data_IF_090296736501
#
_entry.id   IF_090296736501
#
_cell.length_a   1.000
_cell.length_b   1.000
_cell.length_c   1.000
_cell.angle_alpha   90.00
_cell.angle_beta   90.00
_cell.angle_gamma   90.00
#
_symmetry.space_group_name_H-M   'P 1'
#
loop_
_entity.id
_entity.type
_entity.pdbx_description
1 polymer ?
#
# COMPACT_ATOMS: atom_id res chain seq x y z
N UNK A 1 -2.16 -1.71 -5.00
CA UNK A 1 -1.53 -3.38 -5.15
C UNK A 1 -1.90 -3.47 -6.56
N UNK A 2 -0.87 -4.20 -7.28
CA UNK A 2 -1.19 -4.20 -8.41
C UNK A 2 -0.22 -5.71 -8.51
N UNK A 3 -1.45 -7.00 -9.19
CA UNK A 3 -0.80 -7.97 -9.51
C UNK A 3 -0.44 -8.05 -10.95
N UNK A 4 -0.94 -6.72 -11.87
CA UNK A 4 -0.73 -6.62 -13.31
C UNK A 4 -2.05 -7.23 -14.07
N UNK A 5 -2.75 -7.43 -13.19
CA UNK A 5 -4.47 -8.07 -13.89
C UNK A 5 -5.12 -6.97 -12.89
N UNK A 6 -5.88 -6.34 -13.86
CA UNK A 6 -6.79 -5.16 -13.21
C UNK A 6 -8.13 -5.78 -12.73
N UNK A 7 -8.46 -7.01 -13.26
CA UNK A 7 -9.53 -7.53 -12.26
C UNK A 7 -9.16 -7.69 -10.41
N UNK A 8 -7.93 -8.21 -10.67
CA UNK A 8 -7.80 -8.98 -9.31
C UNK A 8 -6.95 -7.45 -8.54
N UNK A 9 -6.24 -6.38 -9.14
CA UNK A 9 -6.40 -5.33 -8.76
C UNK A 9 -7.56 -4.54 -8.22
N UNK A 10 -8.54 -4.15 -8.44
CA UNK A 10 -9.74 -4.20 -8.57
C UNK A 10 -10.53 -4.95 -7.22
N UNK A 11 -10.56 -5.91 -7.26
CA UNK A 11 -10.81 -7.21 -6.06
C UNK A 11 -9.81 -6.45 -4.86
N UNK A 12 -8.68 -6.61 -4.79
CA UNK A 12 -7.49 -6.23 -3.84
C UNK A 12 -8.07 -4.46 -3.29
N UNK A 13 -8.47 -3.80 -3.84
CA UNK A 13 -9.22 -2.88 -3.91
C UNK A 13 -10.42 -2.48 -2.59
N UNK A 14 -11.25 -3.67 -3.01
CA UNK A 14 -12.03 -3.84 -2.18
C UNK A 14 -11.92 -4.34 -0.89
N UNK A 15 -10.74 -5.06 -0.29
CA UNK A 15 -10.27 -5.52 0.98
C UNK A 15 -9.60 -4.69 1.40
N UNK A 16 -8.58 -3.52 0.64
CA UNK A 16 -8.62 -2.26 1.20
C UNK A 16 -9.37 -1.39 2.05
N UNK A 17 -10.70 -1.13 1.18
CA UNK A 17 -12.02 -0.06 1.61
C UNK A 17 -12.10 -1.10 2.48
N UNK A 18 -12.80 -2.16 3.24
CA UNK A 18 -12.91 -2.69 4.27
C UNK A 18 -12.00 -2.95 5.44
N UNK A 19 -10.86 -2.43 5.15
CA UNK A 19 -9.58 -2.30 6.22
C UNK A 19 -10.12 -0.88 6.56
N UNK A 20 -10.01 0.33 5.77
CA UNK A 20 -10.42 1.17 5.72
C UNK A 20 -11.68 1.75 6.66
N UNK A 21 -12.97 1.33 6.29
CA UNK A 21 -13.89 1.13 6.61
C UNK A 21 -13.52 0.56 8.35
N UNK A 22 -13.36 -0.43 8.71
CA UNK A 22 -12.97 -0.89 10.29
C UNK A 22 -12.06 0.33 10.71
N UNK A 23 -10.79 0.86 10.15
CA UNK A 23 -10.26 1.66 11.41
C UNK A 23 -11.09 2.94 11.61
N UNK A 24 -11.69 3.79 10.73
CA UNK A 24 -12.43 4.60 11.04
C UNK A 24 -13.74 4.50 11.91
N UNK A 25 -14.09 3.52 12.19
CA UNK A 25 -15.29 2.92 12.97
C UNK A 25 -14.33 2.46 14.70
N UNK A 26 -13.33 2.61 14.20
CA UNK A 26 -12.64 2.22 16.06
C UNK A 26 -13.15 3.58 17.03
N UNK A 27 -13.78 3.18 18.27
CA UNK A 27 -14.22 4.10 19.04
C UNK A 27 -15.68 4.67 18.91
N UNK A 28 -15.91 4.42 17.55
CA UNK A 28 -17.10 5.30 17.21
C UNK A 28 -18.29 4.25 17.84
N UNK A 29 -19.50 4.71 17.79
CA UNK A 29 -20.72 4.09 18.39
C UNK A 29 -21.14 2.91 17.42
N UNK A 30 -21.21 3.37 16.33
CA UNK A 30 -20.70 2.28 15.31
C UNK A 30 -20.26 1.28 15.12
N UNK A 31 -19.51 1.20 15.92
CA UNK A 31 -17.91 0.30 15.79
C UNK A 31 -18.69 -1.36 15.69
N UNK A 32 -19.74 -1.97 16.20
CA UNK A 32 -20.06 -3.07 16.19
C UNK A 32 -20.74 -3.45 15.21
N UNK A 33 -21.45 -2.25 14.40
CA UNK A 33 -22.07 -2.21 13.05
C UNK A 33 -21.45 -2.70 12.14
N UNK A 34 -20.35 -1.45 12.25
CA UNK A 34 -19.15 -1.67 11.14
C UNK A 34 -18.48 -3.27 11.03
N UNK A 35 -18.08 -4.09 12.23
CA UNK A 35 -17.29 -4.84 12.02
C UNK A 35 -18.39 -5.84 11.17
N UNK A 36 -19.42 -5.92 12.02
CA UNK A 36 -20.52 -7.28 11.49
C UNK A 36 -20.87 -6.54 9.80
N UNK A 37 -20.82 -5.38 9.31
CA UNK A 37 -20.48 -5.18 7.88
C UNK A 37 -19.36 -5.79 6.65
N UNK A 38 -18.38 -5.80 7.95
CA UNK A 38 -16.88 -6.16 7.28
C UNK A 38 -17.50 -7.61 6.97
N UNK A 39 -17.64 -7.87 8.31
CA UNK A 39 -17.34 -9.33 7.79
C UNK A 39 -17.96 -10.42 7.06
N UNK A 40 -19.35 -9.82 6.96
CA UNK A 40 -20.13 -10.37 6.30
C UNK A 40 -19.56 -10.19 4.16
N UNK A 41 -18.62 -8.70 4.29
CA UNK A 41 -18.29 -8.49 2.99
C UNK A 41 -17.34 -9.18 2.51
N UNK A 42 -16.44 -9.90 3.75
CA UNK A 42 -15.00 -10.43 3.68
C UNK A 42 -15.39 -11.79 3.25
N UNK A 43 -16.62 -12.82 3.48
CA UNK A 43 -17.14 -13.79 3.10
C UNK A 43 -17.51 -13.74 1.31
N UNK A 44 -18.34 -12.84 1.71
CA UNK A 44 -18.29 -12.73 -0.12
C UNK A 44 -17.63 -12.55 -1.06
N UNK A 45 -16.21 -11.64 -0.62
CA UNK A 45 -14.92 -11.00 -1.40
C UNK A 45 -14.44 -12.49 -1.29
N UNK A 46 -14.04 -13.32 -0.51
CA UNK A 46 -13.37 -14.38 -0.22
C UNK A 46 -13.65 -15.16 -1.48
N UNK A 47 -14.62 -16.03 -1.35
CA UNK A 47 -15.73 -17.12 -2.29
C UNK A 47 -15.18 -16.43 -3.23
N UNK A 48 -15.16 -15.21 -4.02
CA UNK A 48 -15.58 -14.89 -5.05
C UNK A 48 -13.59 -14.65 -5.72
N UNK A 49 -13.22 -13.52 -4.74
CA UNK A 49 -11.84 -13.56 -4.84
C UNK A 49 -10.99 -14.93 -5.25
N UNK A 50 -10.75 -15.35 -4.50
CA UNK A 50 -10.31 -16.80 -4.39
C UNK A 50 -10.07 -17.67 -5.42
N UNK A 51 -11.49 -17.88 -5.43
CA UNK A 51 -11.91 -18.76 -7.08
C UNK A 51 -11.54 -18.47 -7.99
N UNK A 52 -11.20 -17.12 -8.44
CA UNK A 52 -11.02 -16.53 -9.84
C UNK A 52 -9.34 -16.59 -9.75
N UNK A 53 -8.27 -16.14 -8.70
CA UNK A 53 -7.34 -16.19 -9.02
C UNK A 53 -6.69 -17.72 -9.30
N UNK A 54 -6.98 -18.97 -8.42
CA UNK A 54 -7.00 -20.04 -8.30
C UNK A 54 -7.41 -20.51 -9.60
N UNK A 55 -8.57 -20.33 -10.06
CA UNK A 55 -8.21 -20.73 -11.82
C UNK A 55 -7.27 -20.44 -12.73
N UNK A 56 -6.63 -18.79 -12.02
CA UNK A 56 -5.49 -18.42 -13.47
C UNK A 56 -4.56 -18.94 -12.84
N UNK A 57 -4.08 -19.44 -11.69
CA UNK A 57 -2.95 -19.95 -11.68
C UNK A 57 -2.90 -21.24 -11.75
N UNK A 58 -4.07 -21.98 -11.77
CA UNK A 58 -4.27 -23.61 -12.20
C UNK A 58 -3.89 -23.22 -13.97
N UNK A 59 -4.59 -22.00 -14.28
CA UNK A 59 -4.46 -22.45 -15.86
C UNK A 59 -2.94 -21.66 -16.36
N UNK A 60 -2.31 -21.32 -16.00
CA UNK A 60 -0.40 -21.45 -16.00
C UNK A 60 0.14 -22.09 -15.25
N UNK A 61 -0.56 -23.11 -15.28
CA UNK A 61 0.13 -24.44 -14.20
C UNK A 61 0.78 -23.46 -13.12
N UNK A 62 0.40 -22.52 -12.02
CA UNK A 62 1.47 -22.54 -11.23
C UNK A 62 2.27 -23.08 -9.77
N UNK A 63 3.71 -23.58 -10.30
CA UNK A 63 3.86 -24.72 -8.91
C UNK A 63 3.73 -24.90 -7.54
N UNK A 64 3.06 -23.56 -6.91
CA UNK A 64 2.70 -23.89 -5.55
C UNK A 64 0.98 -22.85 -5.41
N UNK A 65 0.45 -23.49 -6.35
CA UNK A 65 -0.94 -23.44 -6.63
C UNK A 65 -1.80 -23.95 -5.21
N UNK A 66 -1.28 -25.85 -4.55
CA UNK A 66 -1.40 -25.63 -3.61
C UNK A 66 -1.36 -25.21 -1.77
N UNK A 67 -0.35 -24.85 -2.22
CA UNK A 67 0.67 -24.08 -0.63
C UNK A 67 -0.14 -22.87 -0.32
N UNK A 68 -0.71 -22.25 -1.82
CA UNK A 68 -1.24 -20.55 -1.56
C UNK A 68 -2.42 -21.32 -1.68
N UNK A 69 -3.58 -22.28 -2.57
CA UNK A 69 -4.60 -22.25 -1.87
C UNK A 69 -4.85 -22.61 -0.18
N UNK A 70 -3.78 -23.22 0.22
CA UNK A 70 -4.00 -23.71 1.88
C UNK A 70 -4.06 -22.36 2.81
N UNK A 71 -3.74 -21.50 2.12
CA UNK A 71 -3.66 -19.79 2.78
C UNK A 71 -5.07 -19.31 2.73
N UNK A 72 -5.36 -19.92 1.31
CA UNK A 72 -7.11 -18.77 1.10
C UNK A 72 -7.55 -20.02 2.25
N UNK A 73 -7.87 -21.02 2.45
CA UNK A 73 -8.46 -21.86 3.10
C UNK A 73 -8.28 -21.13 4.56
N UNK A 74 -7.02 -20.86 5.34
CA UNK A 74 -7.14 -20.61 6.56
C UNK A 74 -7.70 -18.99 6.96
N UNK A 75 -8.01 -18.39 5.87
CA UNK A 75 -8.21 -16.81 5.76
C UNK A 75 -9.74 -17.26 6.07
N UNK A 76 -10.40 -17.92 5.28
CA UNK A 76 -11.68 -18.25 5.20
C UNK A 76 -12.41 -19.11 6.79
N UNK A 77 -12.15 -19.60 7.21
CA UNK A 77 -12.09 -20.42 8.50
C UNK A 77 -11.75 -19.31 9.35
N UNK A 78 -10.63 -18.16 9.56
CA UNK A 78 -10.56 -17.22 10.68
C UNK A 78 -11.94 -15.95 10.49
N UNK A 79 -12.29 -15.81 8.87
CA UNK A 79 -13.17 -15.05 9.10
C UNK A 79 -14.50 -15.52 9.56
N UNK A 80 -14.80 -17.13 9.17
CA UNK A 80 -15.92 -17.34 9.89
C UNK A 80 -16.00 -17.79 11.33
N UNK A 81 -15.02 -17.74 11.93
CA UNK A 81 -14.89 -17.83 13.34
C UNK A 81 -15.22 -16.37 14.23
N UNK A 82 -14.68 -15.67 13.17
CA UNK A 82 -14.56 -14.31 13.97
C UNK A 82 -16.48 -14.19 13.44
N UNK A 83 -17.26 -14.20 12.44
CA UNK A 83 -18.39 -14.17 11.79
C UNK A 83 -19.89 -14.73 13.23
N UNK A 84 -19.02 -16.51 13.39
CA UNK A 84 -19.59 -16.82 14.31
C UNK A 84 -19.53 -16.27 15.79
N UNK A 85 -18.49 -15.77 16.33
CA UNK A 85 -18.27 -15.32 17.17
C UNK A 85 -19.38 -13.96 17.44
N UNK A 86 -19.05 -13.14 16.69
CA UNK A 86 -19.99 -12.22 16.49
C UNK A 86 -21.45 -12.17 16.03
N UNK A 87 -21.91 -12.84 15.68
CA UNK A 87 -23.14 -13.60 15.58
C UNK A 87 -24.02 -13.99 17.00
N UNK A 88 -23.09 -14.54 17.87
CA UNK A 88 -23.00 -15.15 18.94
C UNK A 88 -23.31 -14.10 20.10
N UNK A 89 -22.63 -12.58 20.08
CA UNK A 89 -21.87 -11.66 20.87
C UNK A 89 -21.24 -10.67 19.79
N UNK A 90 -22.49 -9.71 19.46
CA UNK A 90 -21.92 -8.62 18.99
C UNK A 90 -20.72 -7.82 19.09
N UNK A 91 -20.59 -7.74 20.80
CA UNK A 91 -19.32 -7.01 21.14
C UNK A 91 -18.24 -7.63 21.17
N UNK A 92 -18.33 -9.30 21.19
CA UNK A 92 -17.31 -9.98 21.57
C UNK A 92 -16.20 -9.79 20.33
N UNK A 93 -16.54 -8.90 19.17
CA UNK A 93 -15.23 -8.96 17.90
C UNK A 93 -15.34 -7.38 18.16
N UNK A 94 -13.85 -6.46 18.03
CA UNK A 94 -13.83 -5.22 18.33
C UNK A 94 -13.37 -5.26 16.77
N UNK A 95 -13.37 -3.91 16.56
CA UNK A 95 -12.65 -3.58 15.05
C UNK A 95 -11.12 -3.32 14.74
N UNK A 96 -10.37 -3.24 16.53
CA UNK A 96 -8.81 -3.54 16.02
C UNK A 96 -8.46 -4.53 16.27
N UNK A 97 -9.50 -5.63 16.33
CA UNK A 97 -8.97 -7.49 16.39
C UNK A 97 -9.39 -7.56 15.26
N UNK A 98 -10.11 -7.16 14.27
CA UNK A 98 -10.65 -7.46 12.61
C UNK A 98 -9.26 -6.60 11.89
N UNK A 99 -9.01 -5.94 12.17
CA UNK A 99 -7.98 -4.73 11.57
C UNK A 99 -6.45 -5.56 11.96
N UNK A 100 -6.15 -5.81 12.74
CA UNK A 100 -5.20 -6.39 12.74
C UNK A 100 -4.58 -7.76 12.30
N UNK A 101 -5.80 -8.58 11.99
CA UNK A 101 -6.08 -9.64 11.37
C UNK A 101 -5.92 -9.68 9.95
N UNK A 102 -6.67 -8.85 9.49
CA UNK A 102 -6.64 -8.51 7.56
C UNK A 102 -5.66 -7.55 7.34
N UNK A 103 -5.08 -6.87 8.23
CA UNK A 103 -3.85 -5.90 7.46
C UNK A 103 -2.55 -6.98 7.66
N UNK A 104 -2.30 -7.75 8.90
CA UNK A 104 -1.64 -8.89 8.47
C UNK A 104 -1.56 -10.38 7.55
N UNK A 105 -2.96 -10.04 7.28
CA UNK A 105 -3.46 -11.26 5.83
C UNK A 105 -2.93 -10.30 4.44
N UNK A 106 -3.06 -9.32 4.63
CA UNK A 106 -2.86 -8.39 3.68
C UNK A 106 -1.59 -8.16 3.37
N UNK A 107 -0.36 -8.57 4.07
CA UNK A 107 1.00 -8.40 3.92
C UNK A 107 1.39 -9.69 4.02
N UNK A 108 1.04 -11.08 4.39
CA UNK A 108 1.36 -12.02 4.62
C UNK A 108 0.82 -13.00 3.39
N UNK A 109 -0.19 -12.22 2.52
CA UNK A 109 -0.75 -13.23 1.13
C UNK A 109 -0.64 -12.23 0.42
N UNK A 110 -0.88 -11.35 -0.02
CA UNK A 110 -1.68 -10.60 -0.96
C UNK A 110 0.10 -9.90 -1.38
N UNK A 111 0.99 -9.16 -0.47
CA UNK A 111 2.20 -8.54 -0.92
C UNK A 111 3.35 -9.61 -1.38
N UNK A 112 3.39 -10.62 -0.34
CA UNK A 112 4.43 -11.74 -0.52
C UNK A 112 4.26 -12.78 -1.28
N UNK A 113 2.68 -13.48 -1.86
CA UNK A 113 2.24 -14.80 -2.11
C UNK A 113 1.56 -14.26 -3.46
N UNK A 114 0.73 -13.63 -3.54
CA UNK A 114 0.45 -12.83 -4.95
C UNK A 114 1.18 -12.46 -6.12
N UNK A 115 2.20 -11.55 -5.64
CA UNK A 115 3.32 -11.23 -6.47
C UNK A 115 4.15 -11.81 -7.03
N UNK A 116 4.00 -13.54 -6.24
CA UNK A 116 4.82 -14.87 -7.07
C UNK A 116 4.82 -15.12 -7.84
N UNK A 117 3.48 -15.19 -8.33
CA UNK A 117 2.22 -15.60 -9.76
C UNK A 117 2.52 -14.37 -10.87
N UNK A 118 2.73 -13.53 -10.16
CA UNK A 118 2.59 -12.40 -11.52
C UNK A 118 3.72 -12.38 -12.94
N UNK A 119 4.65 -12.88 -12.91
CA UNK A 119 5.54 -13.58 -13.98
C UNK A 119 4.95 -14.29 -14.54
N UNK A 120 4.40 -15.45 -14.07
CA UNK A 120 3.35 -16.35 -14.90
C UNK A 120 2.49 -16.16 -15.13
N UNK A 121 1.43 -15.20 -14.82
CA UNK A 121 0.21 -14.45 -15.79
C UNK A 121 0.45 -13.49 -16.62
N UNK A 122 1.50 -12.65 -16.49
CA UNK A 122 1.79 -11.73 -17.49
C UNK A 122 2.08 -12.13 -18.66
N UNK A 123 1.39 -11.55 -19.66
CA UNK A 123 1.11 -12.77 -21.10
C UNK A 123 0.67 -14.35 -21.48
N UNK A 124 0.26 -14.50 -20.36
CA UNK A 124 -0.44 -15.92 -20.19
C UNK A 124 -1.87 -15.77 -20.47
N UNK A 125 -2.26 -15.85 -22.32
CA UNK A 125 -3.74 -15.95 -22.73
C UNK A 125 -4.90 -16.39 -21.89
N UNK A 126 -4.57 -18.09 -21.94
CA UNK A 126 -5.32 -18.50 -21.33
C UNK A 126 -5.80 -18.31 -19.48
N UNK A 127 -4.74 -18.37 -19.27
CA UNK A 127 -5.14 -17.52 -17.68
C UNK A 127 -5.97 -16.54 -17.38
N UNK A 128 -5.82 -15.39 -18.08
CA UNK A 128 -6.40 -13.91 -18.04
C UNK A 128 -7.64 -14.59 -18.86
N UNK A 129 -7.94 -15.34 -20.05
CA UNK A 129 -9.47 -15.80 -19.96
C UNK A 129 -9.77 -16.79 -19.33
N UNK A 130 -9.42 -17.12 -18.17
CA UNK A 130 -10.08 -17.97 -17.05
C UNK A 130 -10.60 -17.30 -15.68
N UNK A 131 -9.91 -16.36 -15.51
CA UNK A 131 -9.83 -15.02 -15.38
C UNK A 131 -11.19 -13.95 -15.59
N UNK A 132 -12.04 -14.06 -16.48
CA UNK A 132 -13.16 -13.13 -16.81
C UNK A 132 -12.72 -11.98 -17.79
N UNK A 133 -11.52 -12.66 -17.93
CA UNK A 133 -11.27 -10.95 -18.93
C UNK A 133 -11.37 -11.45 -20.58
N UNK A 134 -11.96 -10.73 -21.18
CA UNK A 134 -12.10 -10.60 -22.38
C UNK A 134 -10.93 -9.71 -22.78
N UNK A 135 -10.10 -9.91 -23.71
CA UNK A 135 -9.40 -8.50 -24.37
C UNK A 135 -9.99 -7.74 -24.81
N UNK A 136 -10.00 -6.65 -25.30
CA UNK A 136 -10.65 -5.37 -25.85
C UNK A 136 -9.48 -5.03 -26.70
N UNK A 137 -9.89 -5.65 -28.00
CA UNK A 137 -9.00 -5.05 -28.91
C UNK A 137 -6.84 -5.55 -28.22
N UNK A 138 -6.07 -5.50 -29.55
CA UNK A 138 -6.22 -5.11 -31.26
C UNK A 138 -4.61 -4.56 -31.27
N UNK A 139 -3.52 -5.59 -31.91
CA UNK A 139 -2.42 -4.73 -31.99
C UNK A 139 -2.35 -2.58 -32.12
N UNK A 140 -0.79 -3.13 -30.90
CA UNK A 140 0.16 -2.46 -31.40
C UNK A 140 0.92 -2.38 -30.25
N UNK A 141 1.97 -3.65 -30.46
CA UNK A 141 3.41 -3.05 -29.61
C UNK A 141 4.17 -2.36 -30.01
N UNK A 142 3.88 -1.00 -29.26
CA UNK A 142 4.82 0.00 -29.36
C UNK A 142 5.40 0.66 -27.82
N UNK A 143 6.80 0.01 -27.59
CA UNK A 143 7.55 1.05 -26.58
C UNK A 143 7.18 1.70 -25.54
N UNK A 144 6.47 1.31 -24.37
CA UNK A 144 6.42 2.06 -23.07
C UNK A 144 7.20 1.60 -22.00
N UNK A 145 8.49 1.53 -21.73
CA UNK A 145 9.41 1.04 -21.01
C UNK A 145 9.98 2.10 -20.33
N UNK A 146 9.10 3.83 -20.51
CA UNK A 146 9.68 4.50 -19.96
C UNK A 146 8.65 5.01 -18.73
N UNK A 147 7.75 4.55 -19.12
CA UNK A 147 6.63 4.99 -18.20
C UNK A 147 6.68 4.33 -17.01
N UNK A 148 7.22 3.36 -16.71
CA UNK A 148 7.77 2.64 -15.27
C UNK A 148 8.11 2.93 -14.26
N UNK A 149 7.85 2.74 -13.12
CA UNK A 149 9.10 3.20 -12.29
C UNK A 149 9.98 1.50 -11.75
N UNK A 150 11.21 1.77 -11.73
CA UNK A 150 12.30 1.05 -11.33
C UNK A 150 12.19 0.98 -10.03
N UNK A 151 11.33 0.30 -8.92
CA UNK A 151 11.07 0.52 -7.60
C UNK A 151 12.64 -0.17 -7.05
N UNK A 152 13.15 -1.31 -7.49
CA UNK A 152 14.90 -1.90 -7.23
C UNK A 152 16.00 -0.76 -6.85
N UNK A 153 15.63 0.16 -7.62
CA UNK A 153 16.94 1.58 -7.67
C UNK A 153 16.47 2.35 -7.06
N UNK A 154 14.84 2.55 -6.78
CA UNK A 154 14.86 3.44 -5.74
C UNK A 154 15.19 3.41 -4.18
N UNK A 155 16.02 4.79 -3.71
CA UNK A 155 16.18 4.80 -2.53
C UNK A 155 15.26 6.20 -1.80
N UNK A 156 14.84 5.44 -0.90
CA UNK A 156 13.57 6.32 0.31
C UNK A 156 14.20 6.57 1.41
N UNK A 157 14.27 8.11 1.85
CA UNK A 157 14.50 8.02 3.22
C UNK A 157 13.21 8.37 3.67
N UNK A 158 13.16 7.61 4.95
CA UNK A 158 11.77 7.89 5.79
C UNK A 158 11.89 8.51 6.74
N UNK A 159 11.30 9.51 7.07
CA UNK A 159 11.47 10.05 8.33
C UNK A 159 10.48 10.00 9.35
N UNK A 160 10.44 9.45 10.48
CA UNK A 160 9.34 9.70 11.26
C UNK A 160 9.37 9.11 12.74
N UNK A 161 8.68 9.72 13.67
CA UNK A 161 9.31 9.09 15.42
C UNK A 161 8.15 7.74 15.65
N UNK A 162 7.53 8.08 15.26
CA UNK A 162 6.79 6.77 15.40
C UNK A 162 7.02 5.26 14.63
N UNK A 163 7.44 4.30 15.74
CA UNK A 163 7.92 3.01 15.45
C UNK A 163 6.97 2.26 14.62
N UNK A 164 5.68 2.16 15.23
CA UNK A 164 5.08 1.39 14.52
C UNK A 164 5.16 2.04 13.15
N UNK A 165 4.42 3.00 13.04
CA UNK A 165 4.61 3.76 11.31
C UNK A 165 5.48 3.42 10.31
N UNK A 166 6.53 3.69 11.43
CA UNK A 166 7.91 2.66 10.42
C UNK A 166 8.11 1.64 10.18
N UNK A 167 7.32 1.16 10.45
CA UNK A 167 7.43 -0.85 10.45
C UNK A 167 6.58 -0.88 9.12
N UNK A 168 5.00 0.03 9.29
CA UNK A 168 4.66 -0.44 8.67
C UNK A 168 5.24 0.14 6.87
N UNK A 169 5.27 1.31 7.06
CA UNK A 169 6.30 2.42 5.68
C UNK A 169 6.97 1.35 5.29
N UNK A 170 7.81 0.93 6.11
CA UNK A 170 9.38 -0.30 5.22
C UNK A 170 8.79 -1.81 5.23
N UNK A 171 7.53 -2.22 5.35
CA UNK A 171 6.55 -3.51 5.39
C UNK A 171 6.46 -2.96 3.65
N UNK A 172 5.21 -1.80 3.59
CA UNK A 172 5.00 -1.34 2.18
C UNK A 172 6.10 -1.04 1.22
N UNK A 173 6.99 -0.46 1.11
CA UNK A 173 8.09 -0.07 0.48
C UNK A 173 8.96 -1.74 0.17
N UNK A 174 9.69 -2.42 1.06
CA UNK A 174 9.97 -3.71 0.81
C UNK A 174 8.97 -4.69 -0.32
N UNK A 175 7.75 -4.57 0.40
CA UNK A 175 6.97 -5.64 -0.44
C UNK A 175 7.15 -5.16 -2.19
N UNK A 176 7.32 -3.87 -2.70
CA UNK A 176 7.42 -3.66 -3.93
C UNK A 176 8.79 -3.57 -4.27
N UNK A 177 9.54 -4.25 -3.50
CA UNK A 177 11.05 -4.54 -4.50
C UNK A 177 11.90 -3.19 -3.46
N UNK A 178 11.75 -2.03 -3.09
CA UNK A 178 12.41 -1.03 -2.75
C UNK A 178 13.31 -1.45 -1.94
N UNK A 179 14.45 -2.16 -2.00
CA UNK A 179 15.67 -1.82 -1.21
C UNK A 179 16.15 -1.56 -0.04
N UNK A 180 16.46 -0.12 -1.05
CA UNK A 180 17.12 1.34 -0.43
C UNK A 180 16.38 2.00 0.54
N UNK A 181 15.43 1.43 1.27
CA UNK A 181 15.07 1.96 2.46
C UNK A 181 15.88 2.44 3.70
N UNK A 182 16.03 3.86 3.98
CA UNK A 182 16.48 4.64 5.27
C UNK A 182 15.83 4.93 6.26
N UNK A 183 15.42 4.88 7.04
CA UNK A 183 14.81 5.05 8.46
C UNK A 183 15.35 6.01 9.48
N UNK A 184 14.73 6.94 9.98
CA UNK A 184 15.38 7.99 10.91
C UNK A 184 14.24 8.73 11.75
N UNK A 185 14.17 8.61 12.63
CA UNK A 185 13.62 9.16 13.85
C UNK A 185 13.40 10.91 13.76
N UNK A 186 14.63 11.13 13.56
CA UNK A 186 14.54 12.50 14.13
C UNK A 186 15.00 13.80 12.49
N UNK A 187 14.89 14.91 12.73
CA UNK A 187 15.38 16.04 11.43
C UNK A 187 16.51 15.86 11.55
N UNK A 188 17.73 15.82 12.21
CA UNK A 188 18.87 15.80 12.66
C UNK A 188 19.62 14.93 11.51
N UNK A 189 19.27 13.50 11.86
CA UNK A 189 19.39 12.69 11.37
C UNK A 189 18.60 12.51 9.60
N UNK A 190 18.20 12.70 9.59
CA UNK A 190 17.23 13.11 7.92
C UNK A 190 18.12 13.95 7.33
N UNK A 191 18.64 15.12 8.02
CA UNK A 191 19.77 16.08 7.44
C UNK A 191 21.04 15.45 7.31
N UNK A 192 21.76 14.87 7.75
CA UNK A 192 22.82 14.02 7.88
C UNK A 192 22.79 12.93 6.51
N UNK A 193 21.67 11.96 6.76
CA UNK A 193 21.77 11.47 5.69
C UNK A 193 20.87 11.80 4.36
N UNK A 194 20.45 12.81 4.15
CA UNK A 194 20.80 13.92 3.11
C UNK A 194 21.68 14.48 2.34
N UNK A 195 22.64 14.53 3.37
CA UNK A 195 23.88 15.08 3.34
C UNK A 195 24.82 13.99 2.46
N UNK A 196 24.55 12.78 2.86
CA UNK A 196 25.29 11.98 2.11
C UNK A 196 24.75 11.32 0.90
N UNK A 197 23.21 11.57 0.50
CA UNK A 197 22.76 12.19 -0.67
C UNK A 197 22.35 10.44 -1.37
N UNK A 198 21.57 10.18 -2.63
CA UNK A 198 21.43 8.99 -3.06
C UNK A 198 20.28 8.82 -3.03
N UNK A 199 19.27 9.75 -2.67
CA UNK A 199 18.10 9.73 -2.24
C UNK A 199 17.31 9.69 -3.54
N UNK A 200 15.93 9.25 -4.11
CA UNK A 200 15.26 9.46 -4.90
C UNK A 200 13.46 9.73 -4.67
N UNK A 201 13.53 9.89 -3.44
CA UNK A 201 12.57 10.27 -2.60
C UNK A 201 12.45 10.49 -1.13
N UNK A 202 11.91 11.48 -0.32
CA UNK A 202 11.84 11.25 0.92
C UNK A 202 10.06 11.42 1.40
N UNK A 203 10.20 10.21 2.86
CA UNK A 203 8.99 10.85 3.27
C UNK A 203 9.12 11.15 4.07
N UNK A 204 8.05 11.62 4.86
CA UNK A 204 8.15 12.68 6.08
C UNK A 204 7.43 12.70 6.52
N UNK A 205 7.25 12.39 7.67
CA UNK A 205 5.97 12.55 8.80
C UNK A 205 5.95 14.52 9.13
N UNK A 206 4.47 15.08 9.82
CA UNK A 206 4.57 16.35 9.67
C UNK A 206 5.10 16.95 11.05
N UNK A 207 5.23 15.80 12.29
CA UNK A 207 5.52 15.72 13.36
C UNK A 207 6.41 14.84 13.89
N UNK A 208 8.05 15.33 14.00
CA UNK A 208 8.34 14.70 14.48
C UNK A 208 9.36 15.03 15.77
N UNK A 209 8.74 14.13 16.69
CA UNK A 209 9.02 15.28 18.49
C UNK A 209 8.45 16.04 18.16
N UNK A 210 9.31 16.66 18.92
CA UNK A 210 8.80 18.65 19.23
C UNK A 210 9.45 19.74 17.67
N UNK A 211 9.65 18.77 16.48
CA UNK A 211 9.99 19.57 15.26
C UNK A 211 8.81 19.10 14.46
N UNK A 212 9.02 19.74 13.49
CA UNK A 212 8.07 19.88 12.71
C UNK A 212 8.29 19.39 11.17
N UNK A 213 8.27 18.00 10.35
CA UNK A 213 8.25 17.77 9.17
C UNK A 213 8.44 18.90 7.83
N UNK A 214 7.74 20.28 8.18
CA UNK A 214 7.89 21.40 7.38
C UNK A 214 9.02 21.80 6.87
N UNK A 215 9.94 22.35 8.37
CA UNK A 215 11.11 22.78 8.53
C UNK A 215 12.10 22.03 8.06
N UNK A 216 12.04 20.43 7.93
CA UNK A 216 12.80 19.90 7.27
C UNK A 216 12.44 20.10 5.39
N UNK A 217 11.01 20.24 5.20
CA UNK A 217 11.08 20.62 3.00
C UNK A 217 11.39 21.64 3.30
N UNK A 218 11.32 22.95 4.27
CA UNK A 218 11.99 24.35 3.71
C UNK A 218 13.87 24.00 3.83
N UNK A 219 14.19 23.49 4.19
CA UNK A 219 15.43 23.13 4.19
C UNK A 219 16.27 22.15 3.32
N UNK A 220 15.20 21.50 2.97
CA UNK A 220 15.79 20.83 1.33
C UNK A 220 15.84 21.70 0.27
N UNK A 221 14.88 22.71 0.24
CA UNK A 221 14.57 23.46 -1.26
C UNK A 221 15.23 24.74 -0.54
N UNK A 222 15.87 25.11 -0.03
CA UNK A 222 17.05 25.99 0.52
C UNK A 222 18.32 25.57 0.49
N UNK A 223 18.76 23.96 0.61
CA UNK A 223 19.88 23.46 0.80
C UNK A 223 20.94 23.83 -0.72
N UNK A 224 20.35 24.13 -1.94
CA UNK A 224 20.72 23.35 -3.04
C UNK A 224 21.06 22.55 -3.39
N UNK A 225 21.59 22.04 -4.95
CA UNK A 225 22.36 21.01 -5.61
C UNK A 225 21.26 19.93 -5.89
N UNK A 226 21.70 19.04 -6.00
CA UNK A 226 20.44 17.68 -5.97
C UNK A 226 19.44 17.41 -5.07
N UNK A 227 19.85 17.23 -3.88
CA UNK A 227 18.57 17.55 -2.75
C UNK A 227 17.48 18.44 -3.04
N UNK A 228 17.57 19.42 -3.33
CA UNK A 228 16.76 20.35 -3.62
C UNK A 228 15.46 19.85 -4.65
N UNK A 229 15.59 18.90 -5.59
CA UNK A 229 14.87 18.15 -6.23
C UNK A 229 13.75 17.25 -6.59
N UNK A 230 14.38 16.63 -5.03
CA UNK A 230 14.45 15.68 -4.32
C UNK A 230 12.70 15.38 -4.31
N UNK A 231 11.84 14.79 -4.75
CA UNK A 231 10.72 14.67 -4.58
C UNK A 231 10.13 14.29 -3.25
N UNK A 232 9.24 15.12 -2.13
CA UNK A 232 9.09 14.96 -0.70
C UNK A 232 7.38 14.30 -0.64
N UNK A 233 7.37 13.58 -0.39
CA UNK A 233 5.44 13.23 0.32
C UNK A 233 5.60 13.50 1.58
N UNK A 234 4.82 14.32 2.34
CA UNK A 234 4.38 14.88 3.75
C UNK A 234 3.24 13.38 3.88
N UNK A 235 3.17 13.12 5.13
CA UNK A 235 2.68 12.44 5.98
C UNK A 235 1.88 13.33 6.81
N UNK A 236 0.15 13.06 7.49
CA UNK A 236 -0.02 14.03 8.74
C UNK A 236 -0.94 13.14 9.35
N UNK A 237 -1.12 13.23 10.34
CA UNK A 237 -2.38 12.09 11.33
C UNK A 237 -3.41 13.43 11.25
N UNK A 238 -3.52 14.69 11.19
CA UNK A 238 -4.84 15.68 11.07
C UNK A 238 -5.12 15.84 10.20
N UNK A 239 -6.68 16.49 10.95
CA UNK A 239 -7.45 16.63 9.34
C UNK A 239 -7.44 18.26 9.52
N UNK A 240 -7.74 18.55 8.03
CA UNK A 240 -7.96 19.69 7.39
C UNK A 240 -7.53 19.99 5.99
N UNK A 241 -8.38 20.56 5.02
CA UNK A 241 -7.53 20.28 3.36
C UNK A 241 -6.43 22.30 3.95
N UNK A 242 -6.65 23.18 4.69
CA UNK A 242 -5.53 23.94 4.78
C UNK A 242 -4.17 23.02 4.69
N UNK A 243 -3.82 21.91 5.28
CA UNK A 243 -2.83 21.48 5.81
C UNK A 243 -1.99 21.20 4.22
N UNK A 244 -2.58 20.58 3.12
CA UNK A 244 -2.23 20.49 2.26
C UNK A 244 -1.25 21.76 1.64
N UNK A 245 -2.72 22.60 1.42
CA UNK A 245 -1.78 24.01 1.12
C UNK A 245 -0.43 24.56 1.68
N UNK A 246 -0.69 24.00 2.95
CA UNK A 246 0.99 24.55 3.95
C UNK A 246 1.63 23.54 3.37
N UNK A 247 1.63 22.57 3.36
CA UNK A 247 2.57 21.36 2.81
C UNK A 247 3.10 21.58 1.50
N UNK A 248 2.54 22.11 0.70
CA UNK A 248 2.74 22.46 -0.37
C UNK A 248 3.55 24.08 -1.03
N UNK A 249 3.12 24.72 -0.24
CA UNK A 249 3.38 25.81 0.12
C UNK A 249 5.20 26.04 0.66
N UNK A 250 5.19 24.78 1.55
CA UNK A 250 6.53 24.61 2.00
C UNK A 250 7.40 24.10 1.06
N UNK A 251 6.94 23.62 -0.19
CA UNK A 251 7.82 22.92 -1.40
C UNK A 251 7.47 21.61 -0.94
N UNK A 252 7.15 20.92 -0.73
CA UNK A 252 6.29 18.95 -0.62
C UNK A 252 5.94 19.14 -1.70
N UNK A 253 5.73 18.01 -2.13
CA UNK A 253 5.54 17.62 -4.05
C UNK A 253 3.92 17.49 -3.47
N UNK A 254 3.77 16.57 -2.73
CA UNK A 254 2.42 16.08 -2.51
C UNK A 254 2.08 15.21 -1.10
N UNK A 255 0.92 15.42 -0.50
CA UNK A 255 0.72 15.34 0.85
C UNK A 255 -0.22 13.98 1.02
N UNK A 256 -0.16 13.10 1.88
CA UNK A 256 -1.16 12.21 2.70
C UNK A 256 -1.73 12.03 3.84
N UNK A 257 -3.29 11.71 4.53
CA UNK A 257 -3.35 12.01 5.47
C UNK A 257 -3.27 10.10 6.36
N UNK A 258 -2.27 10.11 7.66
CA UNK A 258 -2.86 9.03 8.12
C UNK A 258 -4.14 8.91 8.38
N UNK A 259 -4.56 7.39 8.56
CA UNK A 259 -4.12 5.94 8.08
C UNK A 259 -4.24 6.31 6.63
N UNK A 260 -2.76 5.62 6.12
CA UNK A 260 -2.56 5.81 4.72
C UNK A 260 -2.87 3.90 4.12
N UNK A 261 -3.27 3.85 3.38
CA UNK A 261 -3.36 2.56 2.36
C UNK A 261 -2.01 2.31 1.36
N UNK A 262 -1.88 1.22 1.53
CA UNK A 262 -0.76 0.93 1.03
C UNK A 262 -0.27 0.97 -0.50
N UNK A 263 -1.86 0.87 -1.09
CA UNK A 263 -2.16 1.31 -2.40
C UNK A 263 -2.38 2.45 -2.64
N UNK A 264 -2.61 3.30 -2.27
CA UNK A 264 -2.68 5.17 -2.70
C UNK A 264 -0.90 5.78 -2.36
N UNK A 265 -0.14 4.76 -1.32
CA UNK A 265 0.83 5.20 -0.61
C UNK A 265 1.80 4.64 -2.53
N UNK A 266 1.80 3.88 -2.77
CA UNK A 266 2.47 3.24 -4.04
C UNK A 266 2.06 4.14 -5.41
N UNK A 267 1.02 4.52 -5.28
CA UNK A 267 0.32 4.66 -6.77
C UNK A 267 0.69 6.91 -6.53
N UNK A 268 0.90 7.53 -5.40
CA UNK A 268 1.59 8.64 -5.24
C UNK A 268 2.79 8.57 -5.51
N UNK A 269 3.67 7.47 -4.40
CA UNK A 269 5.17 7.43 -4.85
C UNK A 269 5.62 7.10 -5.95
N UNK A 270 4.53 6.26 -7.06
CA UNK A 270 5.18 6.46 -8.88
C UNK A 270 4.41 7.61 -9.14
N UNK A 271 3.59 8.18 -9.03
CA UNK A 271 3.66 9.48 -9.65
C UNK A 271 4.55 10.75 -8.99
N UNK A 272 5.22 10.72 -8.33
CA UNK A 272 5.97 11.39 -7.81
C UNK A 272 7.37 10.97 -8.62
N UNK A 273 7.54 9.92 -8.40
CA UNK A 273 8.99 9.71 -9.10
C UNK A 273 8.81 9.98 -10.74
N UNK A 274 7.66 9.43 -11.53
CA UNK A 274 7.62 9.95 -13.07
C UNK A 274 7.43 11.03 -13.28
N UNK A 275 6.94 11.94 -12.71
CA UNK A 275 6.94 13.74 -12.62
C UNK A 275 8.70 14.46 -12.46
N UNK A 276 9.00 13.53 -11.05
CA UNK A 276 10.66 14.24 -11.02
C UNK A 276 11.81 13.97 -12.50
N UNK A 277 10.86 12.52 -12.89
CA UNK A 277 12.21 12.56 -14.41
C UNK A 277 11.48 13.76 -15.41
N UNK A 278 10.92 13.96 -15.38
CA UNK A 278 10.25 15.16 -16.35
C UNK A 278 10.70 16.44 -16.02
N UNK A 279 11.50 16.63 -14.92
CA UNK A 279 11.85 17.64 -14.49
C UNK A 279 13.12 18.03 -14.38
N UNK A 280 14.20 16.69 -14.58
CA UNK A 280 15.35 16.69 -14.67
C UNK A 280 15.84 17.00 -16.28
#
# INVERSE_FOLDING_TARGET
MSVGVPILDADHRILIGLINHLQRSIGDAEEYAAVGSVLRALEEYASSHFDREERMMRACRFPLLDQHRQTHVGFVEQVERLQRRYEADQTSVRARDCLTFLNRWLIDHICTSDMGYRTSLVGHREALDAGGVRPLGGDSLSSDEDSSVDWRRLRVLVVDDNLNFREILSTILWAVGIGGVTIVAGIDEARAALNAGGFGLVISDWHIGDESGLDLVRWIRTSGGVSSALPVLMLSAYEGPERRDVALAAGADDFMRKPIAAGTLLECIAQLILQSRRRS
#
